data_IF_093915081441
#
_entry.id   IF_093915081441
#
_cell.length_a   1.000
_cell.length_b   1.000
_cell.length_c   1.000
_cell.angle_alpha   90.00
_cell.angle_beta   90.00
_cell.angle_gamma   90.00
#
_symmetry.space_group_name_H-M   'P 1'
#
loop_
_entity.id
_entity.type
_entity.pdbx_description
1 polymer ?
2 non-polymer ?
3 water ?
#
# COMPACT_ATOMS: atom_id res chain seq x y z
N UNK A 4 12.99 64.87 -2.12
CA UNK A 4 13.39 64.00 -3.22
C UNK A 4 12.74 62.64 -3.11
N UNK A 5 12.39 62.04 -4.24
CA UNK A 5 11.50 60.89 -4.26
C UNK A 5 12.15 59.52 -4.39
N UNK A 6 11.32 58.48 -4.37
CA UNK A 6 11.79 57.11 -4.47
C UNK A 6 11.90 56.67 -5.93
N UNK A 7 12.72 55.66 -6.16
CA UNK A 7 12.82 55.04 -7.46
C UNK A 7 11.54 54.26 -7.74
N UNK A 8 11.14 54.25 -9.01
CA UNK A 8 9.92 53.54 -9.40
C UNK A 8 10.04 52.04 -9.13
N UNK A 9 11.23 51.50 -9.38
CA UNK A 9 11.49 50.08 -9.19
C UNK A 9 11.58 49.70 -7.71
N UNK A 10 11.36 50.67 -6.83
CA UNK A 10 11.21 50.41 -5.41
C UNK A 10 9.74 50.56 -5.00
N UNK A 11 9.09 51.59 -5.52
CA UNK A 11 7.67 51.83 -5.27
C UNK A 11 6.77 50.70 -5.78
N UNK A 12 7.14 50.12 -6.92
CA UNK A 12 6.27 49.21 -7.66
C UNK A 12 5.83 47.96 -6.88
N UNK A 13 6.48 47.70 -5.75
CA UNK A 13 6.18 46.49 -4.97
C UNK A 13 5.40 46.79 -3.70
N UNK A 14 4.97 48.04 -3.54
CA UNK A 14 4.36 48.49 -2.28
C UNK A 14 2.85 48.29 -2.18
N UNK A 15 2.21 47.91 -3.28
CA UNK A 15 0.74 47.78 -3.28
C UNK A 15 0.27 46.65 -2.36
N UNK A 16 -0.68 46.98 -1.49
CA UNK A 16 -1.11 46.07 -0.43
C UNK A 16 -2.33 45.23 -0.81
N UNK A 17 -3.07 45.66 -1.82
CA UNK A 17 -4.27 44.97 -2.25
C UNK A 17 -3.98 43.59 -2.81
N UNK A 18 -5.01 42.75 -2.92
CA UNK A 18 -4.86 41.42 -3.51
C UNK A 18 -4.88 41.47 -5.04
N UNK A 19 -4.31 40.45 -5.68
CA UNK A 19 -4.38 40.33 -7.12
C UNK A 19 -5.79 39.91 -7.52
N UNK A 20 -6.36 40.58 -8.53
CA UNK A 20 -7.75 40.36 -8.90
C UNK A 20 -7.93 39.90 -10.34
N UNK A 21 -6.84 39.58 -11.00
CA UNK A 21 -6.90 39.17 -12.41
C UNK A 21 -6.30 37.80 -12.64
N UNK A 22 -6.48 37.30 -13.86
CA UNK A 22 -5.92 36.02 -14.26
C UNK A 22 -5.76 35.93 -15.76
N UNK A 23 -5.41 34.74 -16.24
CA UNK A 23 -5.29 34.50 -17.67
C UNK A 23 -6.27 33.42 -18.12
N UNK A 24 -6.90 33.66 -19.26
CA UNK A 24 -7.89 32.76 -19.82
C UNK A 24 -7.30 31.98 -20.99
N UNK A 25 -7.20 30.67 -20.85
CA UNK A 25 -6.59 29.85 -21.90
C UNK A 25 -7.47 28.64 -22.23
N UNK A 26 -7.29 28.10 -23.43
CA UNK A 26 -7.99 26.89 -23.82
C UNK A 26 -7.52 25.72 -22.95
N UNK A 27 -8.42 24.79 -22.68
CA UNK A 27 -8.10 23.64 -21.84
C UNK A 27 -6.89 22.88 -22.39
N UNK A 28 -6.85 22.71 -23.71
CA UNK A 28 -5.75 21.98 -24.34
C UNK A 28 -4.39 22.67 -24.16
N UNK A 29 -4.42 23.93 -23.75
CA UNK A 29 -3.19 24.69 -23.53
C UNK A 29 -2.84 24.75 -22.03
N UNK A 30 -3.82 24.38 -21.20
CA UNK A 30 -3.77 24.64 -19.76
C UNK A 30 -2.53 24.15 -19.04
N UNK A 31 -2.06 22.95 -19.37
CA UNK A 31 -0.85 22.44 -18.71
C UNK A 31 0.34 23.28 -19.13
N UNK A 32 0.48 23.47 -20.45
CA UNK A 32 1.57 24.26 -21.00
C UNK A 32 1.66 25.60 -20.27
N UNK A 33 0.57 26.36 -20.37
CA UNK A 33 0.47 27.66 -19.72
C UNK A 33 0.83 27.59 -18.23
N UNK A 34 0.31 26.59 -17.52
CA UNK A 34 0.58 26.49 -16.08
C UNK A 34 2.09 26.47 -15.88
N UNK A 35 2.74 25.55 -16.61
CA UNK A 35 4.19 25.42 -16.57
C UNK A 35 4.80 26.79 -16.82
N UNK A 36 4.38 27.41 -17.93
CA UNK A 36 4.89 28.72 -18.32
C UNK A 36 4.80 29.70 -17.16
N UNK A 37 3.61 29.79 -16.57
CA UNK A 37 3.38 30.79 -15.53
C UNK A 37 4.29 30.53 -14.35
N UNK A 38 4.53 29.26 -14.07
CA UNK A 38 5.39 28.90 -12.94
C UNK A 38 6.82 29.29 -13.26
N UNK A 39 7.23 29.07 -14.51
CA UNK A 39 8.61 29.30 -14.89
C UNK A 39 8.94 30.78 -14.92
N UNK A 40 8.01 31.58 -15.40
CA UNK A 40 8.20 33.03 -15.49
C UNK A 40 8.09 33.63 -14.09
N UNK A 41 7.30 33.01 -13.23
CA UNK A 41 7.22 33.39 -11.84
C UNK A 41 6.10 34.37 -11.52
N UNK A 42 5.01 34.28 -12.27
CA UNK A 42 3.87 35.17 -12.04
C UNK A 42 2.61 34.37 -11.69
N UNK A 43 2.79 33.14 -11.23
CA UNK A 43 1.68 32.29 -10.84
C UNK A 43 1.25 32.57 -9.40
N UNK A 44 -0.01 32.96 -9.22
CA UNK A 44 -0.52 33.31 -7.90
C UNK A 44 -0.97 32.07 -7.13
N UNK A 45 -0.23 31.74 -6.08
CA UNK A 45 -0.55 30.58 -5.27
C UNK A 45 -1.66 30.83 -4.26
N UNK A 46 -2.00 32.10 -4.07
CA UNK A 46 -3.01 32.50 -3.09
C UNK A 46 -4.43 32.15 -3.54
N UNK A 47 -4.63 32.03 -4.85
CA UNK A 47 -5.96 31.80 -5.39
C UNK A 47 -6.05 30.47 -6.13
N UNK A 48 -7.27 29.95 -6.26
CA UNK A 48 -7.51 28.74 -7.03
C UNK A 48 -7.63 29.06 -8.52
N UNK A 49 -7.36 28.06 -9.34
CA UNK A 49 -7.70 28.14 -10.75
C UNK A 49 -9.10 27.59 -10.94
N UNK A 50 -9.81 28.09 -11.94
CA UNK A 50 -11.12 27.55 -12.23
C UNK A 50 -11.19 27.15 -13.69
N UNK A 51 -12.26 26.46 -14.04
CA UNK A 51 -12.44 26.04 -15.41
C UNK A 51 -13.91 26.01 -15.76
N UNK A 52 -14.19 26.17 -17.05
CA UNK A 52 -15.47 25.74 -17.61
C UNK A 52 -15.20 24.71 -18.73
N UNK A 53 -16.22 24.41 -19.51
CA UNK A 53 -16.16 23.36 -20.53
C UNK A 53 -15.15 23.61 -21.68
N UNK A 54 -14.75 24.87 -21.88
CA UNK A 54 -13.83 25.23 -22.96
C UNK A 54 -12.55 25.89 -22.45
N UNK A 55 -12.62 26.55 -21.29
CA UNK A 55 -11.50 27.38 -20.85
C UNK A 55 -11.08 27.14 -19.40
N UNK A 56 -9.82 27.46 -19.14
CA UNK A 56 -9.25 27.44 -17.80
C UNK A 56 -8.75 28.85 -17.48
N UNK A 57 -8.93 29.29 -16.25
CA UNK A 57 -8.43 30.59 -15.83
C UNK A 57 -7.42 30.43 -14.69
N UNK A 58 -6.19 30.88 -14.92
CA UNK A 58 -5.15 30.80 -13.89
C UNK A 58 -4.94 32.16 -13.23
N UNK A 59 -4.84 32.19 -11.90
CA UNK A 59 -4.54 33.44 -11.21
C UNK A 59 -3.10 33.91 -11.43
N UNK A 60 -2.91 35.18 -11.77
CA UNK A 60 -1.57 35.71 -12.00
C UNK A 60 -1.25 36.89 -11.09
N UNK A 61 0.03 37.14 -10.87
CA UNK A 61 0.47 38.24 -9.99
C UNK A 61 0.94 39.46 -10.78
N UNK A 62 1.10 39.31 -12.08
CA UNK A 62 1.55 40.41 -12.93
C UNK A 62 0.89 40.32 -14.31
N UNK A 63 -0.09 41.19 -14.55
CA UNK A 63 -0.86 41.16 -15.79
C UNK A 63 -0.07 41.71 -16.98
N UNK A 64 0.86 42.63 -16.70
CA UNK A 64 1.70 43.17 -17.76
C UNK A 64 2.61 42.10 -18.35
N UNK A 65 3.27 41.34 -17.47
CA UNK A 65 4.11 40.23 -17.88
C UNK A 65 3.26 39.17 -18.57
N UNK A 66 2.07 38.94 -18.04
CA UNK A 66 1.12 38.01 -18.63
C UNK A 66 0.84 38.38 -20.09
N UNK A 67 0.60 39.66 -20.34
CA UNK A 67 0.38 40.13 -21.70
C UNK A 67 1.66 40.01 -22.53
N UNK A 68 2.81 40.17 -21.89
CA UNK A 68 4.09 39.99 -22.57
C UNK A 68 4.31 38.52 -22.92
N UNK A 69 3.52 37.64 -22.34
CA UNK A 69 3.55 36.23 -22.68
C UNK A 69 2.48 35.89 -23.73
N UNK A 70 1.76 36.91 -24.18
CA UNK A 70 0.74 36.74 -25.21
C UNK A 70 -0.55 36.13 -24.69
N UNK A 71 -0.73 36.15 -23.38
CA UNK A 71 -1.90 35.56 -22.75
C UNK A 71 -3.05 36.57 -22.61
N UNK A 72 -4.27 36.07 -22.63
CA UNK A 72 -5.44 36.93 -22.46
C UNK A 72 -5.73 37.18 -20.98
N UNK A 73 -5.65 38.45 -20.57
CA UNK A 73 -5.88 38.82 -19.19
C UNK A 73 -7.36 39.10 -18.94
N UNK A 74 -7.90 38.51 -17.87
CA UNK A 74 -9.28 38.72 -17.49
C UNK A 74 -9.38 39.18 -16.04
N UNK A 75 -10.43 39.92 -15.72
CA UNK A 75 -10.71 40.31 -14.34
C UNK A 75 -11.79 39.40 -13.75
N UNK A 76 -11.39 38.53 -12.83
CA UNK A 76 -12.27 37.53 -12.26
C UNK A 76 -12.06 37.41 -10.76
N UNK A 77 -13.13 37.17 -10.01
CA UNK A 77 -13.01 36.87 -8.59
C UNK A 77 -12.81 35.37 -8.39
N UNK A 78 -11.56 34.96 -8.24
CA UNK A 78 -11.22 33.55 -8.07
C UNK A 78 -11.23 33.15 -6.59
N UNK A 79 -11.56 31.87 -6.33
CA UNK A 79 -11.58 31.36 -4.95
C UNK A 79 -10.21 31.41 -4.28
N UNK A 80 -10.18 31.79 -3.02
CA UNK A 80 -8.95 31.77 -2.24
C UNK A 80 -8.51 30.32 -2.02
N UNK A 81 -7.20 30.11 -1.88
CA UNK A 81 -6.69 28.79 -1.55
C UNK A 81 -7.20 28.40 -0.16
N UNK A 82 -7.51 27.11 0.03
CA UNK A 82 -7.91 26.66 1.37
C UNK A 82 -6.71 26.65 2.31
N UNK A 83 -6.91 27.10 3.54
CA UNK A 83 -5.85 27.05 4.54
C UNK A 83 -6.01 25.80 5.41
N UNK A 84 -7.26 25.44 5.69
CA UNK A 84 -7.55 24.25 6.46
C UNK A 84 -7.82 23.06 5.53
N UNK A 85 -7.53 21.86 6.03
CA UNK A 85 -7.67 20.64 5.23
C UNK A 85 -8.67 19.68 5.88
N UNK A 86 -9.72 19.32 5.15
CA UNK A 86 -10.77 18.46 5.69
C UNK A 86 -11.02 17.19 4.87
N UNK A 87 -10.23 16.99 3.82
CA UNK A 87 -10.33 15.78 3.01
C UNK A 87 -9.88 14.56 3.82
N UNK A 88 -10.58 13.44 3.67
CA UNK A 88 -10.28 12.24 4.45
C UNK A 88 -9.82 11.09 3.58
N UNK A 89 -10.12 11.17 2.28
CA UNK A 89 -9.68 10.14 1.35
C UNK A 89 -9.35 10.69 -0.04
N UNK A 90 -8.72 9.85 -0.86
CA UNK A 90 -8.15 10.27 -2.14
C UNK A 90 -9.20 10.78 -3.12
N UNK A 91 -10.39 10.19 -3.09
CA UNK A 91 -11.47 10.56 -4.00
C UNK A 91 -11.88 12.04 -3.85
N UNK A 92 -11.67 12.58 -2.66
CA UNK A 92 -12.00 13.98 -2.40
C UNK A 92 -11.06 14.93 -3.12
N UNK A 93 -9.90 14.43 -3.52
CA UNK A 93 -8.84 15.27 -4.06
C UNK A 93 -8.63 15.10 -5.56
N UNK A 94 -9.41 14.24 -6.19
CA UNK A 94 -9.26 13.96 -7.61
C UNK A 94 -10.60 13.93 -8.33
N UNK A 95 -10.60 14.26 -9.63
CA UNK A 95 -11.81 14.04 -10.43
C UNK A 95 -12.12 12.56 -10.51
N UNK A 96 -13.39 12.21 -10.62
CA UNK A 96 -13.82 10.83 -10.57
C UNK A 96 -13.25 9.99 -11.72
N UNK A 97 -13.07 10.61 -12.88
CA UNK A 97 -12.55 9.92 -14.05
C UNK A 97 -11.11 9.47 -13.86
N UNK A 98 -10.36 10.21 -13.05
CA UNK A 98 -8.99 9.84 -12.72
C UNK A 98 -8.96 8.84 -11.57
N UNK A 99 -9.71 9.15 -10.51
CA UNK A 99 -9.74 8.30 -9.32
C UNK A 99 -10.21 6.87 -9.59
N UNK A 100 -11.20 6.75 -10.48
CA UNK A 100 -11.82 5.46 -10.72
C UNK A 100 -10.87 4.46 -11.40
N UNK A 101 -9.87 4.98 -12.09
CA UNK A 101 -8.89 4.13 -12.76
C UNK A 101 -7.71 3.77 -11.85
N UNK A 102 -7.56 4.51 -10.76
CA UNK A 102 -6.51 4.21 -9.79
C UNK A 102 -6.79 2.92 -9.05
N UNK A 103 -5.74 2.16 -8.74
CA UNK A 103 -5.87 1.01 -7.89
C UNK A 103 -5.93 1.46 -6.44
N UNK A 104 -6.04 0.50 -5.53
CA UNK A 104 -6.09 0.84 -4.11
C UNK A 104 -4.75 1.38 -3.64
N UNK A 105 -4.79 2.43 -2.83
CA UNK A 105 -3.58 3.01 -2.27
C UNK A 105 -3.18 2.27 -0.99
N UNK A 106 -1.90 1.93 -0.88
CA UNK A 106 -1.37 1.26 0.31
C UNK A 106 -0.28 2.09 0.94
N UNK A 107 -0.24 2.12 2.26
CA UNK A 107 0.82 2.79 2.98
C UNK A 107 1.71 1.79 3.69
N UNK A 108 2.99 1.78 3.33
CA UNK A 108 3.96 0.97 4.04
C UNK A 108 5.02 1.89 4.62
N UNK A 109 4.99 2.06 5.95
CA UNK A 109 5.88 3.00 6.61
C UNK A 109 5.62 4.42 6.14
N UNK A 110 6.63 5.03 5.53
CA UNK A 110 6.49 6.37 4.99
C UNK A 110 6.47 6.32 3.46
N UNK A 111 6.04 5.19 2.93
CA UNK A 111 5.95 4.98 1.49
C UNK A 111 4.50 4.79 1.06
N UNK A 112 4.09 5.52 0.03
CA UNK A 112 2.77 5.35 -0.55
C UNK A 112 2.87 4.60 -1.88
N UNK A 113 2.06 3.56 -2.03
CA UNK A 113 2.07 2.75 -3.24
C UNK A 113 0.69 2.75 -3.90
N UNK A 114 0.67 3.05 -5.20
CA UNK A 114 -0.58 3.14 -5.94
C UNK A 114 -0.34 2.55 -7.32
N UNK A 115 -1.38 2.02 -7.95
CA UNK A 115 -1.25 1.54 -9.31
C UNK A 115 -1.85 2.57 -10.25
N UNK A 116 -1.11 2.88 -11.31
CA UNK A 116 -1.52 3.91 -12.26
C UNK A 116 -1.49 3.37 -13.69
N UNK A 117 -2.67 3.03 -14.24
CA UNK A 117 -2.78 2.58 -15.63
C UNK A 117 -2.23 3.61 -16.60
N UNK A 118 -1.70 3.15 -17.73
CA UNK A 118 -1.05 4.03 -18.69
C UNK A 118 -1.96 5.16 -19.19
N UNK A 119 -3.27 4.90 -19.25
CA UNK A 119 -4.19 5.85 -19.88
C UNK A 119 -4.47 7.10 -19.06
N UNK A 120 -4.16 7.07 -17.77
CA UNK A 120 -4.35 8.23 -16.90
C UNK A 120 -2.98 8.71 -16.37
N UNK A 121 -1.93 8.22 -17.02
CA UNK A 121 -0.54 8.43 -16.60
C UNK A 121 -0.09 9.87 -16.82
N UNK A 122 -0.71 10.51 -17.81
CA UNK A 122 -0.49 11.91 -18.08
C UNK A 122 -0.88 12.73 -16.86
N UNK A 123 -1.83 12.21 -16.07
CA UNK A 123 -2.36 12.93 -14.92
C UNK A 123 -1.53 12.67 -13.66
N UNK A 124 -0.39 12.02 -13.85
CA UNK A 124 0.56 11.66 -12.79
C UNK A 124 0.72 12.75 -11.75
N UNK A 125 1.02 13.97 -12.22
CA UNK A 125 1.32 15.07 -11.33
C UNK A 125 0.15 15.48 -10.43
N UNK A 126 -1.10 15.32 -10.87
CA UNK A 126 -2.19 15.66 -9.96
C UNK A 126 -2.30 14.52 -8.94
N UNK A 127 -2.08 13.30 -9.40
CA UNK A 127 -2.22 12.12 -8.56
C UNK A 127 -1.29 12.23 -7.37
N UNK A 128 0.01 12.33 -7.66
CA UNK A 128 1.01 12.59 -6.65
C UNK A 128 0.55 13.69 -5.69
N UNK A 129 0.11 14.80 -6.28
CA UNK A 129 -0.27 15.97 -5.49
C UNK A 129 -1.31 15.54 -4.47
N UNK A 130 -2.36 14.88 -4.97
CA UNK A 130 -3.46 14.44 -4.13
C UNK A 130 -2.92 13.59 -3.00
N UNK A 131 -2.06 12.63 -3.35
CA UNK A 131 -1.51 11.73 -2.36
C UNK A 131 -0.74 12.53 -1.32
N UNK A 132 0.09 13.45 -1.80
CA UNK A 132 0.91 14.26 -0.90
C UNK A 132 0.02 15.07 0.02
N UNK A 133 -1.15 15.44 -0.48
CA UNK A 133 -2.07 16.23 0.32
C UNK A 133 -2.74 15.36 1.37
N UNK A 134 -3.04 14.12 1.02
CA UNK A 134 -3.76 13.23 1.93
C UNK A 134 -2.81 12.67 2.98
N UNK A 135 -1.58 12.39 2.56
CA UNK A 135 -0.57 11.86 3.47
C UNK A 135 0.68 12.74 3.46
N UNK A 136 0.67 13.82 4.26
CA UNK A 136 1.79 14.76 4.31
C UNK A 136 3.06 14.14 4.89
N UNK A 137 2.92 13.02 5.59
CA UNK A 137 4.05 12.40 6.26
C UNK A 137 4.86 11.46 5.37
N UNK A 138 4.25 10.95 4.30
CA UNK A 138 4.96 10.01 3.43
C UNK A 138 6.05 10.73 2.65
N UNK A 139 7.14 10.01 2.37
CA UNK A 139 8.30 10.61 1.72
C UNK A 139 8.60 9.94 0.38
N UNK A 140 7.89 8.84 0.10
CA UNK A 140 8.07 8.13 -1.16
C UNK A 140 6.72 7.78 -1.78
N UNK A 141 6.56 8.10 -3.06
CA UNK A 141 5.40 7.65 -3.81
C UNK A 141 5.87 6.83 -5.00
N UNK A 142 5.40 5.59 -5.05
CA UNK A 142 5.82 4.64 -6.07
C UNK A 142 4.63 4.05 -6.82
N UNK A 143 4.78 3.90 -8.14
CA UNK A 143 3.78 3.26 -8.97
C UNK A 143 4.03 1.76 -9.02
N UNK A 144 2.99 0.96 -8.81
CA UNK A 144 3.17 -0.49 -8.73
C UNK A 144 2.70 -1.23 -9.99
N UNK A 145 3.36 -2.35 -10.26
CA UNK A 145 2.95 -3.25 -11.32
C UNK A 145 2.47 -4.57 -10.73
N UNK A 146 3.01 -5.67 -11.24
CA UNK A 146 2.66 -6.99 -10.73
C UNK A 146 3.78 -7.57 -9.87
N UNK A 147 3.53 -8.75 -9.30
CA UNK A 147 4.56 -9.48 -8.57
C UNK A 147 5.34 -10.36 -9.54
N UNK A 148 6.66 -10.37 -9.41
CA UNK A 148 7.51 -11.11 -10.33
C UNK A 148 8.40 -12.13 -9.62
N UNK A 149 8.68 -13.24 -10.30
CA UNK A 149 9.62 -14.23 -9.81
C UNK A 149 9.10 -15.10 -8.68
N UNK A 150 10.00 -15.91 -8.12
CA UNK A 150 9.65 -16.82 -7.05
C UNK A 150 9.39 -16.09 -5.74
N UNK A 151 10.07 -14.96 -5.54
CA UNK A 151 10.00 -14.23 -4.29
C UNK A 151 8.81 -13.26 -4.27
N UNK A 152 8.07 -13.21 -5.37
CA UNK A 152 6.85 -12.41 -5.48
C UNK A 152 7.08 -10.93 -5.16
N UNK A 153 8.23 -10.41 -5.58
CA UNK A 153 8.55 -9.01 -5.37
C UNK A 153 7.71 -8.13 -6.30
N UNK A 154 7.12 -7.08 -5.73
CA UNK A 154 6.27 -6.18 -6.50
C UNK A 154 7.08 -5.25 -7.40
N UNK A 155 6.69 -5.17 -8.67
CA UNK A 155 7.27 -4.20 -9.58
C UNK A 155 6.92 -2.79 -9.10
N UNK A 156 7.94 -1.96 -8.90
CA UNK A 156 7.72 -0.62 -8.36
C UNK A 156 8.64 0.42 -8.99
N UNK A 157 8.09 1.60 -9.26
CA UNK A 157 8.89 2.72 -9.72
C UNK A 157 8.60 3.97 -8.88
N UNK A 158 9.64 4.50 -8.25
CA UNK A 158 9.50 5.73 -7.48
C UNK A 158 9.15 6.88 -8.42
N UNK A 159 7.98 7.49 -8.19
CA UNK A 159 7.54 8.59 -9.03
C UNK A 159 7.52 9.91 -8.27
N UNK A 160 7.72 9.84 -6.95
CA UNK A 160 7.94 11.05 -6.17
C UNK A 160 8.72 10.80 -4.89
N UNK A 161 9.54 11.77 -4.49
CA UNK A 161 10.19 11.75 -3.20
C UNK A 161 11.53 11.03 -3.19
N UNK A 162 11.93 10.58 -2.01
CA UNK A 162 13.21 9.92 -1.84
C UNK A 162 13.31 8.65 -2.68
N UNK A 163 14.46 8.45 -3.32
CA UNK A 163 14.65 7.34 -4.24
C UNK A 163 14.97 6.03 -3.51
N UNK A 164 14.04 5.58 -2.69
CA UNK A 164 14.24 4.38 -1.88
C UNK A 164 12.93 3.65 -1.69
N UNK A 165 13.01 2.33 -1.52
CA UNK A 165 11.82 1.52 -1.32
C UNK A 165 11.90 0.75 -0.01
N UNK A 166 12.80 1.17 0.87
CA UNK A 166 12.95 0.55 2.17
C UNK A 166 12.48 1.48 3.29
N UNK A 167 11.81 0.91 4.29
CA UNK A 167 11.28 1.69 5.40
C UNK A 167 10.96 0.80 6.59
N UNK A 168 10.48 1.42 7.68
CA UNK A 168 10.04 0.67 8.84
C UNK A 168 8.54 0.85 9.03
N UNK A 169 7.82 -0.26 9.06
CA UNK A 169 6.36 -0.25 9.12
C UNK A 169 5.85 -0.62 10.51
N UNK A 170 4.96 0.19 11.06
CA UNK A 170 4.41 -0.07 12.38
C UNK A 170 3.07 -0.80 12.28
N UNK A 171 2.97 -1.96 12.91
CA UNK A 171 1.72 -2.73 12.86
C UNK A 171 1.51 -3.59 14.10
N UNK A 172 0.34 -3.45 14.71
CA UNK A 172 -0.06 -4.31 15.83
C UNK A 172 0.96 -4.34 16.96
N UNK A 173 1.67 -3.22 17.15
CA UNK A 173 2.62 -3.11 18.23
C UNK A 173 4.02 -3.57 17.90
N UNK A 174 4.25 -3.95 16.64
CA UNK A 174 5.58 -4.37 16.23
C UNK A 174 6.14 -3.52 15.09
N UNK A 175 7.46 -3.55 14.97
CA UNK A 175 8.19 -2.83 13.93
C UNK A 175 8.68 -3.79 12.87
N UNK A 176 8.41 -3.46 11.61
CA UNK A 176 8.73 -4.34 10.50
C UNK A 176 9.59 -3.62 9.46
N UNK A 177 10.89 -3.90 9.46
CA UNK A 177 11.76 -3.37 8.43
C UNK A 177 11.43 -4.06 7.11
N UNK A 178 11.17 -3.27 6.08
CA UNK A 178 10.82 -3.80 4.78
C UNK A 178 11.61 -3.14 3.66
N UNK A 179 11.94 -3.92 2.64
CA UNK A 179 12.54 -3.38 1.42
C UNK A 179 11.73 -3.88 0.24
N UNK A 180 10.83 -3.03 -0.24
CA UNK A 180 9.86 -3.43 -1.24
C UNK A 180 10.48 -3.74 -2.61
N UNK A 181 11.76 -3.40 -2.77
CA UNK A 181 12.48 -3.73 -3.99
C UNK A 181 13.12 -5.11 -3.90
N UNK A 182 13.10 -5.68 -2.70
CA UNK A 182 13.79 -6.95 -2.45
C UNK A 182 12.90 -8.01 -1.82
N UNK A 183 11.80 -7.60 -1.19
CA UNK A 183 10.94 -8.55 -0.49
C UNK A 183 9.45 -8.32 -0.76
N UNK A 184 8.66 -9.35 -0.49
CA UNK A 184 7.20 -9.25 -0.54
C UNK A 184 6.67 -8.82 0.83
N UNK A 185 5.65 -7.97 0.82
CA UNK A 185 4.96 -7.59 2.05
C UNK A 185 3.59 -6.99 1.76
N UNK A 186 2.59 -7.44 2.49
CA UNK A 186 1.24 -6.91 2.35
C UNK A 186 0.71 -6.38 3.68
N UNK A 187 0.57 -5.05 3.79
CA UNK A 187 0.10 -4.40 5.01
C UNK A 187 -1.36 -4.74 5.33
N UNK A 188 -2.15 -5.01 4.30
CA UNK A 188 -3.58 -5.23 4.45
C UNK A 188 -3.92 -6.53 5.19
N UNK A 189 -2.89 -7.33 5.49
CA UNK A 189 -3.05 -8.55 6.26
C UNK A 189 -3.05 -8.27 7.76
N UNK A 190 -2.79 -7.00 8.11
CA UNK A 190 -2.80 -6.51 9.49
C UNK A 190 -3.90 -7.18 10.32
N UNK A 191 -5.15 -6.94 9.90
CA UNK A 191 -6.31 -7.54 10.53
C UNK A 191 -6.14 -9.02 10.78
N UNK A 192 -5.92 -9.79 9.71
CA UNK A 192 -5.73 -11.22 9.81
C UNK A 192 -4.69 -11.56 10.87
N UNK A 193 -3.54 -10.88 10.79
CA UNK A 193 -2.44 -11.21 11.67
C UNK A 193 -2.83 -11.00 13.12
N UNK A 194 -3.61 -9.95 13.36
CA UNK A 194 -4.08 -9.68 14.71
C UNK A 194 -5.05 -10.77 15.12
N UNK A 195 -5.99 -11.07 14.22
CA UNK A 195 -7.06 -12.02 14.52
C UNK A 195 -6.51 -13.37 15.00
N UNK A 196 -5.66 -13.98 14.19
CA UNK A 196 -5.06 -15.27 14.54
C UNK A 196 -4.28 -15.13 15.85
N UNK A 197 -3.61 -13.99 16.03
CA UNK A 197 -2.83 -13.76 17.23
C UNK A 197 -3.73 -13.84 18.46
N UNK A 198 -4.97 -13.37 18.34
CA UNK A 198 -5.88 -13.43 19.45
C UNK A 198 -6.42 -14.84 19.65
N UNK A 199 -6.52 -15.61 18.57
CA UNK A 199 -7.03 -16.97 18.65
C UNK A 199 -6.02 -17.92 19.30
N UNK A 200 -4.74 -17.62 19.08
CA UNK A 200 -3.66 -18.46 19.59
C UNK A 200 -3.61 -18.49 21.11
N UNK A 201 -3.40 -19.69 21.67
CA UNK A 201 -3.24 -19.84 23.11
C UNK A 201 -1.77 -19.97 23.49
N UNK A 202 -1.44 -19.56 24.71
CA UNK A 202 -0.08 -19.70 25.23
C UNK A 202 0.36 -21.15 25.24
N UNK A 203 1.60 -21.40 24.82
CA UNK A 203 2.16 -22.74 24.86
C UNK A 203 2.13 -23.47 23.53
N UNK A 204 1.48 -22.88 22.53
CA UNK A 204 1.37 -23.51 21.22
C UNK A 204 2.71 -23.54 20.48
N UNK A 205 2.90 -24.56 19.66
CA UNK A 205 3.98 -24.56 18.69
C UNK A 205 3.37 -24.24 17.32
N UNK A 206 3.83 -23.16 16.70
CA UNK A 206 3.21 -22.67 15.48
C UNK A 206 4.21 -22.65 14.31
N UNK A 207 3.72 -23.01 13.13
CA UNK A 207 4.54 -23.01 11.92
C UNK A 207 4.00 -22.00 10.91
N UNK A 208 4.87 -21.12 10.42
CA UNK A 208 4.49 -20.16 9.38
C UNK A 208 5.38 -20.29 8.15
N UNK A 209 4.91 -21.05 7.15
CA UNK A 209 5.57 -21.12 5.84
C UNK A 209 5.37 -19.82 5.05
N UNK A 210 6.25 -19.55 4.10
CA UNK A 210 6.19 -18.33 3.27
C UNK A 210 6.15 -17.07 4.15
N UNK A 211 7.04 -17.00 5.14
CA UNK A 211 6.92 -16.03 6.22
C UNK A 211 7.34 -14.59 5.85
N UNK A 212 8.10 -14.44 4.78
CA UNK A 212 8.57 -13.12 4.37
C UNK A 212 9.54 -12.52 5.36
N UNK A 213 9.31 -11.26 5.73
CA UNK A 213 10.11 -10.62 6.78
C UNK A 213 9.44 -10.84 8.13
N UNK A 214 8.83 -12.01 8.27
CA UNK A 214 8.07 -12.49 9.43
C UNK A 214 7.10 -11.54 10.15
N UNK A 215 6.22 -10.82 9.41
CA UNK A 215 5.23 -10.04 10.16
C UNK A 215 4.27 -10.92 10.98
N UNK A 216 3.86 -12.05 10.41
CA UNK A 216 2.93 -12.96 11.10
C UNK A 216 3.54 -13.56 12.38
N UNK A 217 4.76 -14.14 12.30
CA UNK A 217 5.39 -14.59 13.55
C UNK A 217 5.59 -13.45 14.55
N UNK A 218 5.93 -12.25 14.06
CA UNK A 218 6.16 -11.11 14.93
C UNK A 218 4.90 -10.72 15.70
N UNK A 219 3.76 -10.65 15.04
CA UNK A 219 2.52 -10.28 15.72
C UNK A 219 2.08 -11.37 16.69
N UNK A 220 2.09 -12.62 16.22
CA UNK A 220 1.70 -13.73 17.07
C UNK A 220 2.55 -13.78 18.34
N UNK A 221 3.87 -13.73 18.18
CA UNK A 221 4.78 -13.77 19.32
C UNK A 221 4.69 -12.49 20.16
N UNK A 222 4.21 -11.42 19.55
CA UNK A 222 4.00 -10.17 20.26
C UNK A 222 2.89 -10.32 21.29
N UNK A 223 1.83 -11.04 20.91
CA UNK A 223 0.70 -11.15 21.83
C UNK A 223 0.63 -12.43 22.66
N UNK A 224 1.37 -13.47 22.26
CA UNK A 224 1.26 -14.76 22.95
C UNK A 224 2.63 -15.40 23.22
N UNK A 225 2.72 -16.12 24.34
CA UNK A 225 3.94 -16.85 24.68
C UNK A 225 3.97 -18.20 23.98
N UNK A 226 4.40 -18.20 22.73
CA UNK A 226 4.44 -19.40 21.91
C UNK A 226 5.77 -19.51 21.18
N UNK A 227 6.00 -20.65 20.53
CA UNK A 227 7.18 -20.82 19.69
C UNK A 227 6.75 -20.90 18.23
N UNK A 228 7.29 -19.99 17.42
CA UNK A 228 6.92 -19.93 16.01
C UNK A 228 8.08 -20.28 15.08
N UNK A 229 7.84 -21.23 14.19
CA UNK A 229 8.80 -21.57 13.14
C UNK A 229 8.46 -20.85 11.85
N UNK A 230 9.40 -20.08 11.32
CA UNK A 230 9.18 -19.33 10.09
C UNK A 230 10.09 -19.83 8.96
N UNK A 231 9.49 -20.10 7.81
CA UNK A 231 10.25 -20.62 6.67
C UNK A 231 10.12 -19.68 5.46
N UNK A 232 11.27 -19.19 4.98
CA UNK A 232 11.32 -18.27 3.86
C UNK A 232 12.51 -18.59 2.95
N UNK A 233 12.29 -18.53 1.64
CA UNK A 233 13.32 -18.92 0.68
C UNK A 233 14.16 -17.74 0.19
N UNK A 234 13.57 -16.54 0.24
CA UNK A 234 14.28 -15.33 -0.17
C UNK A 234 15.24 -14.88 0.93
N UNK A 235 16.54 -14.92 0.63
CA UNK A 235 17.56 -14.68 1.64
C UNK A 235 17.58 -13.23 2.12
N UNK A 236 17.16 -12.30 1.26
CA UNK A 236 17.08 -10.90 1.67
C UNK A 236 15.95 -10.74 2.68
N UNK A 237 14.84 -11.44 2.41
CA UNK A 237 13.71 -11.46 3.33
C UNK A 237 14.10 -12.11 4.64
N UNK A 238 14.95 -13.13 4.57
CA UNK A 238 15.47 -13.80 5.77
C UNK A 238 16.30 -12.82 6.59
N UNK A 239 17.17 -12.09 5.91
CA UNK A 239 18.02 -11.09 6.55
C UNK A 239 17.19 -10.04 7.28
N UNK A 240 16.23 -9.46 6.56
CA UNK A 240 15.34 -8.47 7.15
C UNK A 240 14.51 -9.07 8.29
N UNK A 241 14.22 -10.36 8.20
CA UNK A 241 13.48 -11.06 9.25
C UNK A 241 14.32 -11.17 10.51
N UNK A 242 15.61 -11.44 10.34
CA UNK A 242 16.53 -11.50 11.47
C UNK A 242 16.65 -10.13 12.13
N UNK A 243 16.80 -9.10 11.30
CA UNK A 243 16.90 -7.74 11.80
C UNK A 243 15.60 -7.33 12.53
N UNK A 244 14.47 -7.85 12.06
CA UNK A 244 13.18 -7.56 12.69
C UNK A 244 13.03 -8.29 14.02
N UNK A 245 13.55 -9.52 14.06
CA UNK A 245 13.53 -10.31 15.28
C UNK A 245 14.37 -9.61 16.34
N UNK A 246 15.50 -9.07 15.92
CA UNK A 246 16.38 -8.35 16.84
C UNK A 246 15.78 -7.00 17.24
N UNK A 247 15.04 -6.39 16.33
CA UNK A 247 14.45 -5.07 16.55
C UNK A 247 13.27 -5.12 17.53
N UNK A 248 12.57 -6.25 17.56
CA UNK A 248 11.38 -6.39 18.40
C UNK A 248 11.58 -7.31 19.59
N UNK A 249 12.83 -7.66 19.89
CA UNK A 249 13.13 -8.70 20.88
C UNK A 249 12.58 -8.39 22.28
N UNK A 250 12.68 -7.14 22.70
CA UNK A 250 12.28 -6.77 24.06
C UNK A 250 10.79 -6.51 24.20
N UNK A 251 10.02 -6.83 23.17
CA UNK A 251 8.57 -6.63 23.23
C UNK A 251 7.82 -7.90 22.81
N UNK A 252 8.56 -8.97 22.57
CA UNK A 252 7.97 -10.24 22.19
C UNK A 252 7.81 -11.16 23.40
N UNK A 253 6.60 -11.69 23.58
CA UNK A 253 6.35 -12.65 24.64
C UNK A 253 6.79 -14.04 24.18
N UNK A 254 6.65 -14.28 22.88
CA UNK A 254 6.93 -15.59 22.31
C UNK A 254 8.32 -15.69 21.73
N UNK A 255 8.61 -16.84 21.10
CA UNK A 255 9.90 -17.06 20.46
C UNK A 255 9.73 -17.37 18.97
N UNK A 256 10.70 -16.94 18.18
CA UNK A 256 10.65 -17.15 16.73
C UNK A 256 11.93 -17.79 16.21
N UNK A 257 11.77 -18.89 15.48
CA UNK A 257 12.90 -19.53 14.83
C UNK A 257 12.81 -19.33 13.32
N UNK A 258 13.81 -18.67 12.74
CA UNK A 258 13.81 -18.36 11.32
C UNK A 258 14.56 -19.42 10.52
N UNK A 259 13.87 -20.05 9.59
CA UNK A 259 14.48 -21.05 8.73
C UNK A 259 14.57 -20.58 7.28
N UNK A 260 15.80 -20.40 6.80
CA UNK A 260 16.01 -20.05 5.41
C UNK A 260 15.98 -21.31 4.55
N UNK A 261 14.95 -21.47 3.74
CA UNK A 261 14.84 -22.63 2.88
C UNK A 261 13.54 -22.76 2.11
N UNK A 262 13.46 -23.80 1.31
CA UNK A 262 12.27 -24.11 0.52
C UNK A 262 11.24 -24.84 1.38
N UNK A 263 10.05 -24.25 1.50
CA UNK A 263 8.96 -24.81 2.28
C UNK A 263 8.68 -26.27 1.93
N UNK A 264 8.65 -26.56 0.63
CA UNK A 264 8.32 -27.91 0.17
C UNK A 264 9.44 -28.90 0.43
N UNK A 265 10.62 -28.40 0.79
CA UNK A 265 11.74 -29.25 1.16
C UNK A 265 11.87 -29.31 2.69
N UNK A 266 11.62 -28.18 3.33
CA UNK A 266 11.83 -28.05 4.78
C UNK A 266 10.73 -28.74 5.58
N UNK A 267 9.48 -28.48 5.22
CA UNK A 267 8.34 -28.97 6.01
C UNK A 267 8.29 -30.50 6.21
N UNK A 268 8.57 -31.29 5.15
CA UNK A 268 8.58 -32.74 5.40
C UNK A 268 9.64 -33.20 6.40
N UNK A 269 10.63 -32.35 6.70
CA UNK A 269 11.67 -32.69 7.65
C UNK A 269 11.45 -32.04 9.02
N UNK A 270 10.29 -31.42 9.20
CA UNK A 270 9.94 -30.80 10.46
C UNK A 270 8.99 -31.69 11.26
N UNK A 271 9.00 -31.56 12.59
CA UNK A 271 7.96 -32.20 13.40
C UNK A 271 6.62 -31.49 13.18
N UNK A 272 5.53 -32.08 13.65
CA UNK A 272 4.23 -31.45 13.48
C UNK A 272 4.01 -30.34 14.50
N UNK A 273 3.03 -29.48 14.22
CA UNK A 273 2.76 -28.32 15.06
C UNK A 273 1.30 -28.28 15.50
N UNK A 274 1.02 -27.54 16.56
CA UNK A 274 -0.36 -27.31 16.99
C UNK A 274 -1.12 -26.56 15.91
N UNK A 275 -0.54 -25.44 15.48
CA UNK A 275 -1.20 -24.55 14.52
C UNK A 275 -0.27 -24.23 13.35
N UNK A 276 -0.82 -24.27 12.14
CA UNK A 276 -0.06 -23.87 10.96
C UNK A 276 -0.77 -22.70 10.27
N UNK A 277 0.00 -21.65 10.00
CA UNK A 277 -0.53 -20.46 9.34
C UNK A 277 0.17 -20.27 8.00
N UNK A 278 -0.58 -20.42 6.91
CA UNK A 278 0.02 -20.43 5.58
C UNK A 278 -0.41 -19.25 4.71
N UNK A 279 0.35 -18.15 4.76
CA UNK A 279 0.13 -17.04 3.82
C UNK A 279 0.63 -17.42 2.44
N UNK A 280 -0.07 -18.36 1.83
CA UNK A 280 0.34 -18.97 0.56
C UNK A 280 0.55 -17.95 -0.54
N UNK A 281 1.64 -18.08 -1.31
CA UNK A 281 1.84 -17.24 -2.49
C UNK A 281 0.68 -17.44 -3.47
N UNK A 282 0.28 -16.39 -4.18
CA UNK A 282 -0.86 -16.47 -5.08
C UNK A 282 -0.62 -17.48 -6.18
N UNK A 283 -1.59 -18.38 -6.37
CA UNK A 283 -1.51 -19.40 -7.41
C UNK A 283 -0.90 -20.70 -6.92
N UNK A 284 -0.19 -20.63 -5.80
CA UNK A 284 0.47 -21.81 -5.24
C UNK A 284 -0.51 -22.66 -4.43
N UNK A 285 -0.37 -23.99 -4.55
CA UNK A 285 -1.17 -24.92 -3.77
C UNK A 285 -0.30 -25.63 -2.74
N UNK A 286 -0.40 -25.22 -1.48
CA UNK A 286 0.36 -25.85 -0.41
C UNK A 286 -0.57 -26.43 0.64
N UNK A 287 -1.81 -26.71 0.24
CA UNK A 287 -2.85 -27.20 1.15
C UNK A 287 -2.46 -28.51 1.82
N UNK A 288 -2.15 -29.52 1.01
CA UNK A 288 -1.79 -30.85 1.51
C UNK A 288 -0.62 -30.79 2.50
N UNK A 289 0.45 -30.11 2.10
CA UNK A 289 1.67 -30.05 2.90
C UNK A 289 1.49 -29.29 4.21
N UNK A 290 0.81 -28.14 4.15
CA UNK A 290 0.61 -27.35 5.36
C UNK A 290 -0.36 -28.05 6.32
N UNK A 291 -1.38 -28.70 5.77
CA UNK A 291 -2.32 -29.45 6.59
C UNK A 291 -1.61 -30.64 7.25
N UNK A 292 -0.68 -31.26 6.52
CA UNK A 292 0.03 -32.43 7.04
C UNK A 292 0.86 -32.08 8.28
N UNK A 293 1.21 -30.80 8.43
CA UNK A 293 2.03 -30.38 9.56
C UNK A 293 1.18 -29.82 10.69
N UNK A 294 -0.13 -29.81 10.52
CA UNK A 294 -1.05 -29.26 11.52
C UNK A 294 -1.71 -30.37 12.33
N UNK A 295 -1.78 -30.17 13.64
CA UNK A 295 -2.38 -31.16 14.53
C UNK A 295 -3.74 -30.68 15.07
N UNK A 296 -3.92 -29.36 15.14
CA UNK A 296 -5.15 -28.80 15.70
C UNK A 296 -5.81 -27.76 14.80
N UNK A 297 -5.03 -26.83 14.29
CA UNK A 297 -5.57 -25.79 13.43
C UNK A 297 -4.69 -25.51 12.21
N UNK A 298 -5.33 -25.39 11.06
CA UNK A 298 -4.66 -24.85 9.89
C UNK A 298 -5.36 -23.58 9.46
N UNK A 299 -4.60 -22.55 9.14
CA UNK A 299 -5.17 -21.35 8.55
C UNK A 299 -4.59 -21.18 7.16
N UNK A 300 -5.29 -21.69 6.16
CA UNK A 300 -4.76 -21.74 4.81
C UNK A 300 -5.33 -20.64 3.92
N UNK A 301 -4.49 -19.65 3.60
CA UNK A 301 -4.92 -18.54 2.75
C UNK A 301 -4.80 -18.90 1.28
N UNK A 302 -5.72 -18.39 0.48
CA UNK A 302 -5.72 -18.66 -0.96
C UNK A 302 -6.44 -17.55 -1.71
N UNK A 303 -6.38 -17.60 -3.03
CA UNK A 303 -7.15 -16.68 -3.87
C UNK A 303 -8.12 -17.48 -4.72
N UNK A 304 -9.41 -17.24 -4.52
CA UNK A 304 -10.45 -18.04 -5.15
C UNK A 304 -11.48 -17.17 -5.85
N UNK A 305 -11.87 -17.56 -7.05
CA UNK A 305 -12.91 -16.88 -7.80
C UNK A 305 -14.24 -17.01 -7.07
N UNK A 306 -15.10 -16.01 -7.24
CA UNK A 306 -16.40 -15.93 -6.58
C UNK A 306 -17.23 -17.21 -6.73
N UNK A 307 -17.14 -17.84 -7.88
CA UNK A 307 -17.96 -19.00 -8.20
C UNK A 307 -17.29 -20.33 -7.86
N UNK A 308 -16.15 -20.26 -7.16
CA UNK A 308 -15.39 -21.47 -6.85
C UNK A 308 -15.25 -21.71 -5.35
N UNK A 309 -15.76 -20.79 -4.55
CA UNK A 309 -15.67 -20.88 -3.09
C UNK A 309 -16.12 -22.25 -2.56
N UNK A 310 -17.30 -22.67 -2.99
CA UNK A 310 -17.85 -23.96 -2.62
C UNK A 310 -16.89 -25.09 -2.96
N UNK A 311 -16.45 -25.11 -4.21
CA UNK A 311 -15.49 -26.10 -4.68
C UNK A 311 -14.22 -26.08 -3.84
N UNK A 312 -13.73 -24.87 -3.53
CA UNK A 312 -12.57 -24.69 -2.68
C UNK A 312 -12.74 -25.41 -1.34
N UNK A 313 -13.84 -25.11 -0.66
CA UNK A 313 -14.18 -25.75 0.61
C UNK A 313 -14.20 -27.28 0.46
N UNK A 314 -14.88 -27.74 -0.59
CA UNK A 314 -14.97 -29.16 -0.88
C UNK A 314 -13.59 -29.80 -0.99
N UNK A 315 -12.70 -29.17 -1.74
CA UNK A 315 -11.33 -29.68 -1.91
C UNK A 315 -10.57 -29.73 -0.58
N UNK A 316 -10.75 -28.70 0.25
CA UNK A 316 -10.15 -28.73 1.58
C UNK A 316 -10.63 -29.94 2.37
N UNK A 317 -11.94 -30.14 2.41
CA UNK A 317 -12.53 -31.30 3.08
C UNK A 317 -11.99 -32.63 2.53
N UNK A 318 -11.89 -32.71 1.20
CA UNK A 318 -11.34 -33.86 0.51
C UNK A 318 -9.94 -34.17 1.00
N UNK A 319 -9.10 -33.14 1.09
CA UNK A 319 -7.74 -33.32 1.57
C UNK A 319 -7.73 -33.77 3.03
N UNK A 320 -8.63 -33.23 3.82
CA UNK A 320 -8.77 -33.65 5.21
C UNK A 320 -9.07 -35.13 5.32
N UNK A 321 -9.97 -35.61 4.47
CA UNK A 321 -10.28 -37.04 4.45
C UNK A 321 -9.10 -37.85 3.92
N UNK A 322 -8.38 -37.27 2.97
CA UNK A 322 -7.25 -37.94 2.32
C UNK A 322 -6.12 -38.21 3.31
N UNK A 323 -5.95 -37.30 4.28
CA UNK A 323 -4.91 -37.45 5.28
C UNK A 323 -5.41 -38.19 6.51
N UNK A 324 -6.62 -38.73 6.43
CA UNK A 324 -7.20 -39.47 7.54
C UNK A 324 -7.58 -38.58 8.71
N UNK A 325 -7.85 -37.31 8.42
CA UNK A 325 -8.21 -36.34 9.45
C UNK A 325 -9.72 -36.11 9.52
N UNK A 326 -10.21 -35.91 10.73
CA UNK A 326 -11.60 -35.53 10.94
C UNK A 326 -11.63 -34.04 11.27
N UNK A 327 -12.24 -33.23 10.40
CA UNK A 327 -12.12 -31.78 10.53
C UNK A 327 -13.44 -31.03 10.35
N UNK A 328 -13.48 -29.84 10.97
CA UNK A 328 -14.47 -28.84 10.61
C UNK A 328 -13.77 -27.76 9.79
N UNK A 329 -14.35 -27.42 8.64
CA UNK A 329 -13.73 -26.44 7.76
C UNK A 329 -14.61 -25.21 7.59
N UNK A 330 -14.04 -24.05 7.92
CA UNK A 330 -14.72 -22.77 7.75
C UNK A 330 -13.97 -21.90 6.76
N UNK A 331 -14.68 -21.37 5.77
CA UNK A 331 -14.06 -20.50 4.76
C UNK A 331 -14.51 -19.05 4.95
N UNK A 332 -13.53 -18.16 5.06
CA UNK A 332 -13.80 -16.74 5.24
C UNK A 332 -13.29 -15.93 4.06
N UNK A 333 -14.05 -14.91 3.65
CA UNK A 333 -13.56 -13.95 2.70
C UNK A 333 -12.69 -12.93 3.42
N UNK A 334 -11.40 -12.94 3.12
CA UNK A 334 -10.45 -12.05 3.80
C UNK A 334 -10.47 -10.67 3.16
N UNK A 335 -10.41 -10.62 1.83
CA UNK A 335 -10.46 -9.32 1.15
C UNK A 335 -10.87 -9.43 -0.31
N UNK A 336 -11.31 -8.30 -0.87
CA UNK A 336 -11.58 -8.21 -2.30
C UNK A 336 -10.27 -8.01 -3.04
N UNK A 337 -9.87 -9.00 -3.81
CA UNK A 337 -8.58 -8.96 -4.48
C UNK A 337 -8.65 -8.24 -5.84
N UNK A 338 -9.59 -8.66 -6.68
CA UNK A 338 -9.87 -8.01 -7.94
C UNK A 338 -11.33 -8.36 -8.26
N UNK A 339 -11.91 -7.84 -9.37
CA UNK A 339 -13.33 -8.17 -9.54
C UNK A 339 -13.62 -9.67 -9.61
N UNK A 340 -14.62 -10.11 -8.84
CA UNK A 340 -15.07 -11.51 -8.78
C UNK A 340 -14.07 -12.45 -8.09
N UNK A 341 -12.96 -11.92 -7.60
CA UNK A 341 -11.93 -12.76 -6.99
C UNK A 341 -11.62 -12.35 -5.56
N UNK A 342 -11.72 -13.30 -4.64
CA UNK A 342 -11.50 -13.03 -3.23
C UNK A 342 -10.21 -13.65 -2.70
N UNK A 343 -9.54 -12.91 -1.81
CA UNK A 343 -8.55 -13.52 -0.94
C UNK A 343 -9.33 -14.14 0.20
N UNK A 344 -9.19 -15.44 0.37
CA UNK A 344 -9.95 -16.19 1.37
C UNK A 344 -9.05 -16.96 2.31
N UNK A 345 -9.61 -17.38 3.44
CA UNK A 345 -8.88 -18.20 4.40
C UNK A 345 -9.70 -19.40 4.82
N UNK A 346 -9.11 -20.59 4.67
CA UNK A 346 -9.71 -21.81 5.17
C UNK A 346 -9.25 -22.05 6.61
N UNK A 347 -10.17 -21.87 7.55
CA UNK A 347 -9.94 -22.24 8.94
C UNK A 347 -10.28 -23.71 9.11
N UNK A 348 -9.27 -24.52 9.38
CA UNK A 348 -9.46 -25.95 9.55
C UNK A 348 -9.23 -26.35 11.01
N UNK A 349 -10.28 -26.79 11.68
CA UNK A 349 -10.16 -27.32 13.02
C UNK A 349 -10.05 -28.84 12.96
N UNK A 350 -8.88 -29.36 13.33
CA UNK A 350 -8.67 -30.80 13.35
C UNK A 350 -9.21 -31.39 14.64
N UNK A 351 -10.15 -32.30 14.51
CA UNK A 351 -10.89 -32.82 15.65
C UNK A 351 -10.22 -34.03 16.30
N UNK A 352 -10.30 -34.09 17.63
CA UNK A 352 -9.90 -35.27 18.39
C UNK A 352 -11.13 -35.89 19.04
#
# INVERSE_FOLDING_TARGET
MGSSHHHHHHLEVLFQGPHMSGVKVRREDAKKVLELLKSVGILDGKRKAIRDEKYVIFPVTDTNIAKSLGLEVVDVELPMRPERQIYKNLEDLLPREIFKKLGRLDIVGDIAIVSIPDEILSEREVIVSAIRKLYPKVKVIARRGFHSGLYRIRELEVIWGENRLHTIHKENGVLIKVDLSKVFFNPRMKGERYRIAQLVNDGERILVPFAGVIPYPLVIARFKNVEVYAVEINEFAVKLAEENLELNRDRLKGKIKIIHGDVFEVLPNLPNFDRVVSPTPKGVDALSLTLSKAEKFLHYYDFVHESEIERFRERVLEECRRQGKECRVSVRKVSDYKPHVYKVCADVEILS
#
